data_IF_144857622342
#
_entry.id   IF_144857622342
#
_cell.length_a   1.000
_cell.length_b   1.000
_cell.length_c   1.000
_cell.angle_alpha   90.00
_cell.angle_beta   90.00
_cell.angle_gamma   90.00
#
_symmetry.space_group_name_H-M   'P 1'
#
loop_
_entity.id
_entity.type
_entity.pdbx_description
1 polymer ?
#
# COMPACT_ATOMS: atom_id res chain seq x y z
N UNK A 1 91.49 23.24 39.93
CA UNK A 1 90.73 24.22 39.47
C UNK A 1 90.40 24.13 37.67
N UNK A 2 89.04 23.84 36.87
CA UNK A 2 87.85 24.19 37.61
C UNK A 2 86.84 23.07 37.24
N UNK A 3 86.02 23.23 38.09
CA UNK A 3 84.47 22.83 37.87
C UNK A 3 83.91 21.97 36.01
N UNK A 4 82.71 21.19 36.33
CA UNK A 4 81.87 20.70 37.70
C UNK A 4 81.20 19.85 36.55
N UNK A 5 80.20 19.23 37.56
CA UNK A 5 78.98 18.35 37.21
C UNK A 5 78.38 18.01 35.91
N UNK A 6 78.33 16.91 36.13
CA UNK A 6 77.05 15.83 35.51
C UNK A 6 75.60 16.22 35.14
N UNK A 7 74.52 15.25 34.76
CA UNK A 7 74.56 13.81 34.04
C UNK A 7 73.85 13.12 32.82
N UNK A 8 73.41 12.57 32.97
CA UNK A 8 72.86 11.15 32.79
C UNK A 8 71.64 11.43 31.15
N UNK A 9 71.91 9.95 30.57
CA UNK A 9 70.99 9.19 30.41
C UNK A 9 70.91 8.09 29.55
N UNK A 10 70.18 6.78 30.52
CA UNK A 10 70.47 5.27 29.74
C UNK A 10 69.35 5.11 28.77
N UNK A 11 69.27 4.25 27.97
CA UNK A 11 68.57 3.14 27.03
C UNK A 11 68.87 1.95 26.97
N UNK A 12 68.81 1.00 27.59
CA UNK A 12 68.87 -0.99 27.01
C UNK A 12 66.94 -0.83 26.98
N UNK A 13 67.27 -1.55 25.27
CA UNK A 13 65.89 -2.09 25.06
C UNK A 13 66.53 -3.34 24.41
N UNK A 14 66.09 -4.35 24.78
CA UNK A 14 65.42 -5.78 24.74
C UNK A 14 64.68 -6.65 23.78
N UNK A 15 65.04 -7.51 22.66
CA UNK A 15 63.88 -8.06 22.03
C UNK A 15 62.76 -9.04 23.13
N UNK A 16 62.14 -8.80 22.37
CA UNK A 16 60.91 -10.36 22.06
C UNK A 16 60.33 -10.39 21.00
N UNK A 17 59.99 -12.21 21.41
CA UNK A 17 59.68 -12.36 19.96
C UNK A 17 57.94 -13.34 20.45
N UNK A 18 57.25 -12.91 20.03
CA UNK A 18 55.71 -13.46 19.85
C UNK A 18 54.96 -13.07 18.96
N UNK A 19 53.97 -13.53 18.04
CA UNK A 19 53.20 -15.07 18.37
C UNK A 19 52.21 -15.56 17.09
N UNK A 20 52.36 -16.74 16.23
CA UNK A 20 51.86 -16.71 15.29
C UNK A 20 50.51 -17.55 15.55
N UNK A 21 49.49 -16.50 16.21
CA UNK A 21 48.37 -17.03 16.20
C UNK A 21 47.02 -16.81 15.53
N UNK A 22 46.43 -17.35 14.32
CA UNK A 22 44.67 -18.00 13.97
C UNK A 22 44.03 -16.54 13.91
N UNK A 23 43.92 -16.73 12.19
CA UNK A 23 43.03 -16.18 11.70
C UNK A 23 42.01 -16.90 11.36
N UNK A 24 40.78 -17.10 12.22
CA UNK A 24 39.55 -17.86 11.97
C UNK A 24 38.47 -17.09 11.93
N UNK A 25 37.72 -16.98 11.13
CA UNK A 25 36.41 -16.06 11.01
C UNK A 25 35.22 -16.19 12.22
N UNK A 26 35.23 -15.80 13.13
CA UNK A 26 34.93 -15.93 14.51
C UNK A 26 33.46 -15.51 14.07
N UNK A 27 32.21 -16.36 14.55
CA UNK A 27 30.66 -16.06 13.78
C UNK A 27 29.84 -15.20 14.45
N UNK A 28 29.42 -14.76 13.57
CA UNK A 28 29.26 -13.44 13.79
C UNK A 28 28.06 -13.00 14.57
N UNK A 29 28.37 -12.49 16.15
CA UNK A 29 28.04 -11.89 16.64
C UNK A 29 26.62 -11.07 16.42
N UNK A 30 25.42 -11.32 17.20
CA UNK A 30 24.28 -10.82 17.22
C UNK A 30 23.90 -9.52 16.49
N UNK A 31 24.89 -8.50 16.94
CA UNK A 31 25.03 -7.40 16.66
C UNK A 31 25.98 -7.02 15.35
N UNK A 32 26.34 -7.91 14.90
CA UNK A 32 27.39 -7.42 13.65
C UNK A 32 26.23 -7.83 11.74
N UNK A 33 26.48 -6.71 11.52
CA UNK A 33 25.93 -6.73 10.10
C UNK A 33 26.24 -8.24 9.22
N UNK A 34 25.15 -9.16 8.84
CA UNK A 34 25.65 -10.82 7.88
C UNK A 34 25.36 -10.05 6.11
N UNK A 35 26.13 -10.47 5.89
CA UNK A 35 25.53 -10.66 4.11
C UNK A 35 25.02 -11.69 3.52
N UNK A 36 23.84 -11.81 2.75
CA UNK A 36 22.79 -13.14 2.58
C UNK A 36 23.14 -12.56 0.63
N UNK A 37 23.34 -13.48 0.16
CA UNK A 37 23.78 -13.50 -1.26
C UNK A 37 21.81 -14.50 -1.74
N UNK A 38 21.11 -13.64 -2.36
CA UNK A 38 19.84 -14.21 -2.86
C UNK A 38 19.43 -14.29 -4.22
N UNK A 39 19.97 -15.59 -4.64
CA UNK A 39 19.59 -16.07 -6.11
C UNK A 39 20.87 -14.61 -6.48
N UNK A 40 21.05 -14.04 -7.51
CA UNK A 40 21.61 -12.77 -8.11
C UNK A 40 22.57 -11.61 -7.22
N UNK A 41 20.99 -11.22 -6.18
CA UNK A 41 21.23 -9.83 -5.25
C UNK A 41 21.79 -10.21 -4.16
N UNK A 42 22.80 -9.03 -3.70
CA UNK A 42 23.23 -8.98 -2.22
C UNK A 42 22.48 -8.28 -1.62
N UNK A 43 22.55 -8.79 -0.11
CA UNK A 43 21.78 -8.33 1.00
C UNK A 43 22.63 -8.05 2.31
N UNK A 44 22.51 -6.48 3.31
CA UNK A 44 23.35 -6.39 4.02
C UNK A 44 21.90 -6.58 5.10
N UNK A 45 22.01 -7.61 6.63
CA UNK A 45 20.88 -6.98 7.69
C UNK A 45 21.96 -7.93 8.98
N UNK A 46 21.20 -7.54 9.56
CA UNK A 46 21.40 -8.16 11.00
C UNK A 46 21.08 -9.80 11.34
N UNK A 47 21.81 -10.57 11.68
CA UNK A 47 21.24 -12.09 12.08
C UNK A 47 19.90 -11.98 12.78
N UNK A 48 19.90 -10.89 13.77
CA UNK A 48 18.27 -10.96 14.68
C UNK A 48 17.13 -10.73 13.91
N UNK A 49 17.29 -10.15 12.82
CA UNK A 49 16.78 -9.81 11.74
C UNK A 49 16.21 -10.78 11.26
N UNK A 50 16.58 -11.33 10.36
CA UNK A 50 16.24 -12.89 10.22
C UNK A 50 15.43 -13.93 10.86
N UNK A 51 16.16 -14.31 11.97
CA UNK A 51 16.14 -14.90 13.21
C UNK A 51 14.42 -15.10 13.85
N UNK A 52 14.46 -13.81 14.02
CA UNK A 52 13.26 -13.32 15.23
C UNK A 52 11.78 -13.98 14.44
N UNK A 53 11.65 -14.34 13.25
CA UNK A 53 10.27 -14.63 12.58
C UNK A 53 10.49 -15.86 11.83
N UNK A 54 11.59 -16.32 11.53
CA UNK A 54 11.85 -17.36 10.76
C UNK A 54 12.72 -18.68 10.97
N UNK A 55 11.94 -19.84 11.35
CA UNK A 55 12.67 -21.18 11.90
C UNK A 55 13.83 -21.30 10.76
N UNK A 56 13.76 -20.61 9.34
CA UNK A 56 14.11 -21.27 8.01
C UNK A 56 15.60 -20.59 8.23
N UNK A 57 15.63 -19.14 8.73
CA UNK A 57 16.94 -18.03 8.55
C UNK A 57 17.48 -18.84 9.59
N UNK A 58 16.66 -19.42 10.91
CA UNK A 58 17.82 -19.60 12.30
C UNK A 58 18.30 -21.30 12.32
N UNK A 59 17.86 -22.24 11.17
CA UNK A 59 18.44 -22.83 10.44
C UNK A 59 19.63 -22.85 10.01
N UNK A 60 19.62 -21.65 9.19
CA UNK A 60 20.40 -21.53 7.84
C UNK A 60 21.56 -20.69 8.37
N UNK A 61 21.65 -20.53 9.60
CA UNK A 61 22.55 -19.43 9.63
C UNK A 61 23.04 -20.04 10.91
N UNK A 62 22.50 -21.39 11.30
CA UNK A 62 23.02 -22.18 12.75
C UNK A 62 24.21 -22.49 12.51
N UNK A 63 24.99 -22.54 14.16
CA UNK A 63 26.74 -22.63 13.68
C UNK A 63 26.66 -24.53 13.10
N UNK A 64 25.65 -25.51 13.17
CA UNK A 64 25.98 -26.72 12.27
C UNK A 64 25.75 -26.82 11.28
N UNK A 65 25.29 -25.44 10.34
CA UNK A 65 25.69 -25.63 8.84
C UNK A 65 26.80 -24.56 8.11
N UNK A 66 27.29 -25.23 7.80
CA UNK A 66 28.68 -24.60 7.04
C UNK A 66 28.68 -23.72 5.64
N UNK A 67 27.42 -23.43 5.46
CA UNK A 67 26.91 -22.50 4.25
C UNK A 67 27.62 -21.20 3.96
N UNK A 68 28.55 -20.76 4.56
CA UNK A 68 29.25 -19.82 4.51
C UNK A 68 29.98 -20.20 2.95
N UNK A 69 30.05 -18.93 2.42
CA UNK A 69 30.53 -18.55 1.34
C UNK A 69 32.25 -18.31 1.59
N UNK A 70 33.40 -18.52 0.59
CA UNK A 70 34.13 -17.88 0.76
C UNK A 70 34.88 -16.71 1.20
N UNK A 71 33.68 -15.52 0.69
CA UNK A 71 33.50 -14.45 1.04
C UNK A 71 32.67 -14.11 2.79
N UNK A 72 32.77 -14.63 3.35
CA UNK A 72 31.77 -14.77 4.13
C UNK A 72 30.01 -14.48 4.32
N UNK A 73 29.60 -14.52 2.70
CA UNK A 73 28.36 -14.35 2.67
C UNK A 73 27.66 -15.51 2.99
N UNK A 74 25.78 -15.44 2.98
CA UNK A 74 25.38 -16.67 2.70
C UNK A 74 24.20 -16.91 1.37
N UNK A 75 24.63 -18.12 0.88
CA UNK A 75 23.45 -18.30 -0.35
C UNK A 75 22.43 -18.93 0.15
N UNK A 76 21.31 -17.77 -0.90
CA UNK A 76 20.06 -18.61 -0.33
C UNK A 76 19.06 -18.58 -2.24
N UNK A 77 19.05 -20.00 -2.42
CA UNK A 77 18.17 -19.81 -3.84
C UNK A 77 16.88 -19.46 -3.39
N UNK A 78 16.65 -18.28 -3.96
CA UNK A 78 15.47 -17.85 -3.78
C UNK A 78 15.04 -16.24 -5.26
N UNK A 79 14.03 -15.76 -5.24
CA UNK A 79 13.85 -14.65 -6.23
C UNK A 79 14.46 -13.53 -5.14
N UNK A 80 15.43 -13.08 -5.51
CA UNK A 80 16.06 -11.36 -5.33
C UNK A 80 15.18 -10.77 -5.33
N UNK A 81 14.37 -10.38 -6.40
CA UNK A 81 13.29 -9.49 -6.11
C UNK A 81 12.54 -9.59 -5.74
N UNK A 82 11.78 -10.37 -4.84
CA UNK A 82 10.80 -10.24 -3.79
C UNK A 82 11.56 -10.33 -2.66
N UNK A 83 12.66 -10.43 -2.23
CA UNK A 83 13.48 -10.64 -1.00
C UNK A 83 13.43 -9.20 -0.25
N UNK A 84 13.54 -8.17 -1.11
CA UNK A 84 12.97 -6.68 -0.16
C UNK A 84 11.53 -6.70 0.67
N UNK A 85 10.74 -7.86 0.18
CA UNK A 85 9.60 -7.48 0.56
C UNK A 85 9.24 -8.33 1.83
N UNK A 86 10.06 -9.45 1.63
CA UNK A 86 10.20 -10.28 3.23
C UNK A 86 11.20 -9.93 4.24
N UNK A 87 12.66 -8.96 3.77
CA UNK A 87 13.47 -8.34 4.57
C UNK A 87 12.69 -6.86 5.17
N UNK A 88 12.06 -6.56 4.22
CA UNK A 88 10.67 -5.47 5.26
C UNK A 88 10.56 -5.78 6.03
N UNK A 89 9.51 -6.70 6.04
CA UNK A 89 8.28 -7.91 7.03
C UNK A 89 9.49 -8.08 8.13
N UNK A 90 10.58 -8.37 8.00
CA UNK A 90 11.46 -9.13 9.13
C UNK A 90 11.93 -7.46 9.76
N UNK A 91 11.94 -7.19 9.40
CA UNK A 91 12.76 -5.48 9.91
C UNK A 91 11.50 -4.76 10.80
N UNK A 92 10.44 -4.66 10.12
CA UNK A 92 9.28 -3.96 10.86
C UNK A 92 7.90 -4.16 11.16
N UNK A 93 7.59 -5.74 11.30
CA UNK A 93 6.48 -6.56 11.32
C UNK A 93 5.45 -5.92 10.56
N UNK A 94 5.88 -5.10 9.58
CA UNK A 94 4.50 -4.50 8.97
C UNK A 94 3.74 -5.31 7.55
N UNK A 95 2.80 -5.55 7.57
CA UNK A 95 1.75 -6.29 6.41
C UNK A 95 2.40 -5.99 5.23
N UNK A 96 2.32 -6.58 4.07
CA UNK A 96 2.77 -5.28 2.83
C UNK A 96 0.89 -5.48 2.31
N UNK A 97 1.37 -4.11 1.65
CA UNK A 97 -0.17 -4.29 0.71
C UNK A 97 -0.04 -3.70 -0.80
N UNK A 98 -0.23 -4.14 -1.79
CA UNK A 98 0.25 -3.81 -3.18
C UNK A 98 -1.25 -3.74 -3.53
N UNK A 99 -1.37 -2.40 -3.60
CA UNK A 99 -2.57 -2.24 -4.01
C UNK A 99 -2.19 -0.68 -4.44
N UNK A 100 -3.46 -0.54 -6.14
CA UNK A 100 -3.57 0.38 -6.57
C UNK A 100 -4.74 1.25 -6.70
N UNK A 101 -4.96 2.28 -6.97
CA UNK A 101 -6.41 3.13 -7.09
C UNK A 101 -6.98 2.27 -8.66
N UNK A 102 -6.31 2.12 -9.06
CA UNK A 102 -6.58 2.04 -10.10
C UNK A 102 -6.54 0.89 -11.34
N UNK A 103 -5.20 -0.19 -10.72
CA UNK A 103 -5.56 -1.32 -10.49
C UNK A 103 -5.93 -2.46 -9.42
N UNK A 104 -6.07 -1.77 -8.64
CA UNK A 104 -6.68 -2.59 -7.19
C UNK A 104 -5.67 -3.63 -6.78
N UNK A 105 -5.97 -4.48 -6.23
CA UNK A 105 -4.75 -5.73 -5.58
C UNK A 105 -4.11 -6.10 -6.89
N UNK A 106 -2.79 -6.36 -6.52
CA UNK A 106 -2.01 -7.16 -7.38
C UNK A 106 -1.49 -8.78 -6.47
N UNK A 107 -2.82 -9.07 -7.55
CA UNK A 107 -3.26 -10.52 -6.91
C UNK A 107 -1.81 -11.22 -7.36
N UNK A 108 -0.66 -11.05 -8.39
CA UNK A 108 0.26 -11.64 -8.50
C UNK A 108 1.18 -11.46 -8.37
N UNK A 109 1.43 -10.22 -7.63
CA UNK A 109 2.31 -9.80 -5.91
C UNK A 109 2.27 -10.27 -5.02
N UNK A 110 0.98 -10.59 -4.93
CA UNK A 110 0.80 -11.23 -3.45
C UNK A 110 1.00 -13.16 -3.35
N UNK A 111 0.49 -14.02 -4.27
CA UNK A 111 0.95 -14.86 -4.84
C UNK A 111 2.23 -15.26 -5.07
N UNK A 112 3.15 -14.28 -5.34
CA UNK A 112 4.31 -14.55 -5.79
C UNK A 112 5.30 -15.03 -4.09
N UNK A 113 4.76 -13.35 -3.48
CA UNK A 113 5.33 -12.72 -2.36
C UNK A 113 4.98 -14.44 -1.73
N UNK A 114 3.49 -15.10 -1.46
CA UNK A 114 3.15 -16.06 -0.44
C UNK A 114 4.32 -17.05 -0.66
N UNK A 115 4.72 -17.97 -1.90
CA UNK A 115 5.42 -18.63 -2.09
C UNK A 115 7.40 -18.74 -1.32
N UNK A 116 7.38 -16.90 -1.14
CA UNK A 116 8.75 -16.74 -0.68
C UNK A 116 8.72 -16.74 0.55
N UNK A 117 7.31 -16.46 1.05
CA UNK A 117 6.96 -16.63 2.71
C UNK A 117 7.21 -18.31 3.53
N UNK A 118 6.02 -19.19 2.32
CA UNK A 118 6.62 -20.48 2.56
C UNK A 118 7.81 -21.01 2.29
N UNK A 119 8.69 -20.71 1.91
CA UNK A 119 10.13 -21.28 1.83
C UNK A 119 10.91 -20.81 2.84
N UNK A 120 10.88 -19.38 3.45
CA UNK A 120 11.30 -19.17 4.38
C UNK A 120 10.16 -19.32 5.81
N UNK A 121 9.03 -20.10 5.49
CA UNK A 121 9.27 -20.20 6.76
C UNK A 121 7.93 -19.18 7.75
N UNK A 122 7.84 -17.82 7.53
CA UNK A 122 7.17 -16.59 8.03
C UNK A 122 5.82 -17.09 8.34
N UNK A 123 5.46 -17.25 9.69
CA UNK A 123 4.01 -17.81 9.23
C UNK A 123 2.62 -16.70 9.33
N UNK A 124 2.79 -15.55 10.20
CA UNK A 124 2.27 -14.54 9.88
C UNK A 124 2.20 -13.99 8.75
N UNK A 125 3.42 -13.52 7.62
CA UNK A 125 3.39 -13.14 6.61
C UNK A 125 2.53 -14.05 5.94
N UNK A 126 2.51 -15.56 5.93
CA UNK A 126 1.98 -16.58 4.76
C UNK A 126 0.56 -16.37 5.24
N UNK A 127 0.01 -16.75 6.66
CA UNK A 127 -1.55 -16.27 7.17
C UNK A 127 -2.15 -15.46 6.30
N UNK A 128 -1.48 -14.10 6.74
CA UNK A 128 -1.87 -12.83 5.67
C UNK A 128 -2.08 -12.67 4.08
N UNK A 129 -1.40 -13.81 3.97
CA UNK A 129 -1.53 -13.54 2.19
C UNK A 129 -2.41 -14.57 1.79
N UNK A 130 -2.20 -16.06 2.49
CA UNK A 130 -2.87 -17.25 2.12
C UNK A 130 -4.51 -16.77 2.62
N UNK A 131 -4.75 -16.02 3.70
CA UNK A 131 -6.32 -15.87 3.94
C UNK A 131 -6.68 -14.47 3.56
N UNK A 132 -6.28 -13.95 2.61
CA UNK A 132 -5.85 -12.22 1.85
C UNK A 132 -6.52 -11.36 2.90
N UNK A 133 -6.20 -11.40 4.07
CA UNK A 133 -6.14 -10.26 5.12
C UNK A 133 -6.19 -8.83 4.08
N UNK A 134 -5.41 -8.57 3.54
CA UNK A 134 -5.22 -7.69 2.60
C UNK A 134 -6.13 -6.62 1.99
N UNK A 135 -7.10 -7.65 1.57
CA UNK A 135 -8.37 -7.22 1.10
C UNK A 135 -9.30 -6.05 2.42
N UNK A 136 -9.19 -6.55 3.32
CA UNK A 136 -9.60 -6.04 4.51
C UNK A 136 -9.23 -4.85 5.16
N UNK A 137 -8.19 -4.76 4.85
CA UNK A 137 -7.33 -3.19 5.06
C UNK A 137 -7.51 -2.42 3.81
N UNK A 138 -7.91 -2.66 2.47
CA UNK A 138 -8.54 -1.81 1.93
C UNK A 138 -10.19 -1.87 1.80
N UNK A 139 -10.48 -0.70 2.05
CA UNK A 139 -11.97 -0.32 2.11
C UNK A 139 -12.46 0.39 1.01
N UNK A 140 -13.71 0.24 0.40
CA UNK A 140 -13.99 0.54 -1.28
C UNK A 140 -15.58 1.45 -0.12
N UNK A 141 -15.23 2.95 0.11
CA UNK A 141 -16.92 3.27 0.14
C UNK A 141 -17.68 3.85 -1.29
N UNK A 142 -18.52 4.11 -1.68
CA UNK A 142 -19.79 4.45 -3.13
C UNK A 142 -20.58 5.27 -2.37
N UNK A 143 -20.77 6.02 -3.14
CA UNK A 143 -21.57 7.12 -2.92
C UNK A 143 -22.28 7.58 -4.35
N UNK A 144 -23.67 7.74 -4.56
CA UNK A 144 -24.60 8.14 -5.86
C UNK A 144 -25.69 9.15 -5.06
N UNK A 145 -25.19 10.37 -6.21
CA UNK A 145 -26.07 11.24 -6.25
C UNK A 145 -26.77 11.56 -7.33
N UNK A 146 -27.83 11.93 -7.65
CA UNK A 146 -28.70 12.39 -9.22
C UNK A 146 -28.71 14.15 -8.55
N UNK A 147 -28.76 14.69 -9.64
CA UNK A 147 -28.46 16.02 -9.80
C UNK A 147 -29.08 16.63 -11.27
N UNK A 148 -29.73 17.37 -11.26
CA UNK A 148 -30.74 18.23 -12.22
C UNK A 148 -29.81 18.90 -12.80
N UNK A 149 -29.85 19.24 -14.37
CA UNK A 149 -29.55 20.44 -14.47
C UNK A 149 -28.21 21.09 -14.62
N UNK A 150 -27.42 20.09 -14.26
CA UNK A 150 -25.56 20.66 -13.98
C UNK A 150 -24.94 20.29 -15.26
N UNK A 151 -24.63 22.03 -16.03
CA UNK A 151 -23.94 22.38 -17.14
C UNK A 151 -23.06 22.41 -16.73
N UNK A 152 -22.01 22.11 -15.78
CA UNK A 152 -20.43 22.22 -15.49
C UNK A 152 -20.11 20.92 -14.16
N UNK A 153 -19.58 20.39 -14.72
CA UNK A 153 -18.86 19.36 -13.84
C UNK A 153 -17.16 19.34 -13.81
N UNK A 154 -16.44 20.68 -13.18
CA UNK A 154 -15.03 20.47 -13.04
C UNK A 154 -14.92 20.47 -11.35
N UNK A 155 -14.35 19.51 -11.34
CA UNK A 155 -14.00 19.61 -10.00
C UNK A 155 -12.76 18.52 -9.76
N UNK A 156 -11.98 19.43 -8.79
CA UNK A 156 -10.33 18.79 -8.12
C UNK A 156 -10.70 17.39 -6.98
N UNK A 157 -10.54 16.47 -7.43
CA UNK A 157 -10.85 15.52 -6.17
C UNK A 157 -8.77 14.48 -5.22
N UNK A 158 -9.17 14.08 -4.37
CA UNK A 158 -8.12 13.69 -3.56
C UNK A 158 -7.93 12.39 -4.21
N UNK A 159 -6.95 11.72 -4.17
CA UNK A 159 -6.48 10.72 -5.14
C UNK A 159 -6.97 9.42 -4.51
N UNK A 160 -7.21 9.96 -3.22
CA UNK A 160 -8.67 8.06 -3.03
C UNK A 160 -9.86 8.23 -3.24
N UNK A 161 -10.20 9.17 -3.86
CA UNK A 161 -11.69 9.61 -4.10
C UNK A 161 -11.62 9.56 -6.23
N UNK A 162 -12.41 8.64 -6.32
CA UNK A 162 -12.99 8.69 -7.87
C UNK A 162 -14.21 9.27 -8.15
N UNK A 163 -14.60 10.29 -8.81
CA UNK A 163 -15.68 10.67 -9.19
C UNK A 163 -16.45 10.13 -10.77
N UNK A 164 -17.18 9.53 -11.37
CA UNK A 164 -17.44 8.93 -11.87
C UNK A 164 -19.29 9.43 -12.44
N UNK A 165 -19.12 10.30 -13.70
CA UNK A 165 -20.61 11.20 -13.83
C UNK A 165 -20.83 10.45 -15.05
N UNK A 166 -22.19 10.42 -15.01
CA UNK A 166 -23.16 9.52 -15.77
C UNK A 166 -24.78 10.43 -16.54
N UNK A 167 -24.07 11.14 -17.40
CA UNK A 167 -25.56 12.40 -17.83
C UNK A 167 -26.07 11.20 -18.56
N UNK A 168 -27.29 11.74 -18.42
CA UNK A 168 -28.32 11.49 -19.41
C UNK A 168 -29.25 12.55 -19.79
N UNK A 169 -30.04 11.98 -21.03
CA UNK A 169 -31.09 13.02 -21.05
C UNK A 169 -32.32 12.23 -21.46
N UNK A 170 -33.10 13.08 -20.21
CA UNK A 170 -34.36 12.63 -20.32
C UNK A 170 -35.38 13.49 -20.81
N UNK A 171 -36.87 13.16 -21.62
CA UNK A 171 -37.64 13.98 -22.22
C UNK A 171 -39.10 13.95 -21.50
N UNK A 172 -39.00 15.17 -20.52
CA UNK A 172 -40.66 15.40 -19.13
C UNK A 172 -41.61 15.65 -20.24
N UNK A 173 -42.83 15.41 -19.87
CA UNK A 173 -43.79 16.18 -20.47
C UNK A 173 -44.30 16.99 -19.66
N UNK A 174 -44.51 18.47 -19.92
CA UNK A 174 -44.74 19.32 -18.80
C UNK A 174 -45.87 19.94 -19.10
N UNK A 175 -47.34 20.15 -17.99
CA UNK A 175 -48.41 20.44 -18.36
C UNK A 175 -48.46 21.60 -18.48
N UNK A 176 -49.16 22.12 -19.72
CA UNK A 176 -49.49 23.21 -20.18
C UNK A 176 -51.12 24.08 -19.88
N UNK A 177 -50.98 25.07 -19.17
CA UNK A 177 -52.01 25.63 -18.44
C UNK A 177 -52.65 25.93 -20.08
N UNK A 178 -54.18 25.64 -20.48
CA UNK A 178 -55.74 25.62 -21.42
C UNK A 178 -55.28 27.52 -21.50
N UNK A 179 -54.96 28.18 -20.44
CA UNK A 179 -54.75 29.54 -20.37
C UNK A 179 -53.74 30.50 -20.45
N UNK A 180 -52.93 29.54 -20.85
CA UNK A 180 -51.29 29.73 -20.67
C UNK A 180 -50.56 30.59 -19.61
N UNK A 181 -51.55 30.61 -18.64
CA UNK A 181 -50.81 31.02 -16.86
C UNK A 181 -49.80 30.30 -16.99
N UNK A 182 -48.26 30.92 -16.72
CA UNK A 182 -46.52 30.79 -16.96
C UNK A 182 -46.94 29.91 -15.52
N UNK A 183 -47.65 30.23 -14.40
CA UNK A 183 -47.20 30.02 -12.77
C UNK A 183 -47.84 28.65 -12.26
N UNK A 184 -48.87 28.66 -13.91
CA UNK A 184 -49.64 27.41 -13.30
C UNK A 184 -48.85 26.02 -14.37
N UNK A 185 -47.55 26.16 -15.27
CA UNK A 185 -46.92 25.38 -15.88
C UNK A 185 -46.51 24.65 -15.07
N UNK A 186 -46.78 22.59 -15.04
CA UNK A 186 -45.96 21.79 -14.62
C UNK A 186 -46.94 21.21 -13.53
N UNK A 187 -47.88 22.16 -13.23
CA UNK A 187 -48.73 21.76 -11.93
C UNK A 187 -50.04 21.93 -12.61
N UNK A 188 -51.20 20.79 -12.58
CA UNK A 188 -52.49 20.91 -13.07
C UNK A 188 -53.15 21.59 -12.04
N UNK A 189 -53.14 21.04 -10.70
CA UNK A 189 -53.64 21.46 -9.74
C UNK A 189 -53.47 22.33 -9.27
N UNK A 190 -52.76 23.93 -9.59
CA UNK A 190 -52.93 25.36 -9.82
C UNK A 190 -54.18 25.75 -10.79
N UNK A 191 -54.53 24.98 -11.70
CA UNK A 191 -55.16 25.02 -12.54
C UNK A 191 -56.92 25.24 -11.74
N UNK A 192 -57.61 26.19 -11.48
CA UNK A 192 -58.86 26.16 -10.93
C UNK A 192 -59.86 26.74 -11.91
N UNK A 193 -61.06 26.57 -11.46
CA UNK A 193 -61.82 26.88 -12.18
C UNK A 193 -62.21 27.66 -13.47
N UNK A 194 -61.82 28.72 -13.60
CA UNK A 194 -61.69 29.52 -14.80
C UNK A 194 -60.63 28.77 -15.88
N UNK A 195 -59.98 27.94 -15.27
CA UNK A 195 -58.94 27.11 -16.59
C UNK A 195 -59.65 25.92 -16.99
N UNK A 196 -60.37 25.44 -15.90
CA UNK A 196 -61.42 24.21 -16.38
C UNK A 196 -62.42 24.44 -17.69
N UNK A 197 -63.06 26.15 -17.51
CA UNK A 197 -63.61 26.31 -18.60
C UNK A 197 -63.15 26.53 -19.31
N UNK A 198 -62.27 26.66 -19.77
CA UNK A 198 -61.35 27.43 -20.80
C UNK A 198 -60.86 25.90 -21.20
N UNK A 199 -60.64 25.34 -20.58
CA UNK A 199 -60.60 23.11 -21.47
C UNK A 199 -61.69 23.13 -21.64
N UNK A 200 -62.79 22.69 -21.20
CA UNK A 200 -63.77 22.40 -21.67
C UNK A 200 -63.82 20.67 -21.50
N UNK A 201 -63.99 20.32 -23.09
CA UNK A 201 -64.06 18.68 -23.17
C UNK A 201 -62.49 18.40 -23.48
N UNK A 202 -61.96 19.80 -24.12
CA UNK A 202 -60.63 19.08 -24.44
C UNK A 202 -59.14 18.51 -23.82
N UNK A 203 -58.88 17.28 -24.32
CA UNK A 203 -57.59 16.80 -23.33
C UNK A 203 -56.34 17.89 -23.06
N UNK A 204 -55.97 17.19 -21.80
CA UNK A 204 -54.42 18.42 -21.49
C UNK A 204 -53.45 18.10 -22.25
N UNK A 205 -53.07 19.07 -22.12
CA UNK A 205 -52.39 19.58 -23.45
C UNK A 205 -50.39 19.60 -22.31
N UNK A 206 -49.34 19.15 -22.98
CA UNK A 206 -48.17 18.79 -22.34
C UNK A 206 -47.31 19.34 -23.37
N UNK A 207 -46.09 19.68 -23.34
CA UNK A 207 -45.19 20.38 -23.61
C UNK A 207 -43.99 19.05 -23.94
N UNK A 208 -43.26 18.46 -24.48
CA UNK A 208 -41.98 17.77 -24.19
C UNK A 208 -40.80 18.86 -23.78
N UNK A 209 -39.94 18.69 -22.45
CA UNK A 209 -39.00 19.29 -22.20
C UNK A 209 -38.29 18.50 -22.03
N UNK A 210 -36.69 18.53 -22.74
CA UNK A 210 -35.41 17.57 -22.34
C UNK A 210 -34.64 18.47 -20.84
N UNK A 211 -34.07 17.29 -20.49
CA UNK A 211 -33.99 17.56 -18.82
C UNK A 211 -32.47 16.69 -19.07
N UNK A 212 -31.83 17.53 -18.49
CA UNK A 212 -30.37 16.64 -18.42
C UNK A 212 -30.45 15.96 -16.76
N UNK A 213 -30.27 14.93 -16.44
CA UNK A 213 -30.04 14.18 -15.18
C UNK A 213 -28.64 13.80 -15.49
N UNK A 214 -28.21 14.09 -13.93
CA UNK A 214 -26.42 12.88 -13.90
C UNK A 214 -26.07 12.27 -12.82
N UNK A 215 -26.22 11.10 -12.91
CA UNK A 215 -25.62 10.48 -12.17
C UNK A 215 -24.12 10.06 -11.14
N UNK A 216 -24.30 10.97 -10.40
CA UNK A 216 -22.71 11.44 -9.58
C UNK A 216 -22.10 10.46 -8.69
N UNK A 217 -21.96 9.37 -9.16
CA UNK A 217 -21.02 7.73 -8.42
C UNK A 217 -19.82 8.19 -7.66
N UNK A 218 -19.57 8.34 -6.55
CA UNK A 218 -18.29 8.53 -5.63
C UNK A 218 -17.50 7.51 -5.29
N UNK A 219 -16.55 7.25 -5.20
CA UNK A 219 -15.89 6.08 -5.12
C UNK A 219 -14.11 6.63 -4.05
N UNK A 220 -14.63 5.97 -2.66
CA UNK A 220 -13.39 6.48 -1.61
C UNK A 220 -12.44 5.43 -1.14
N UNK A 221 -11.68 5.24 -1.26
CA UNK A 221 -10.48 4.17 -1.25
C UNK A 221 -9.62 4.41 0.24
N UNK A 222 -10.31 3.87 1.16
CA UNK A 222 -9.73 3.88 2.55
C UNK A 222 -8.66 2.85 3.12
N UNK A 223 -7.64 3.45 3.58
CA UNK A 223 -6.66 2.48 4.23
C UNK A 223 -6.78 2.17 5.80
N UNK A 224 -6.94 0.81 6.11
CA UNK A 224 -6.71 0.68 7.23
C UNK A 224 -5.71 -0.10 8.00
N UNK A 225 -4.74 1.29 7.85
CA UNK A 225 -3.46 1.10 8.20
C UNK A 225 -2.54 0.59 9.70
N UNK A 226 -4.11 0.22 10.51
CA UNK A 226 -3.67 -0.90 11.97
C UNK A 226 -3.74 -2.22 11.72
N UNK A 227 -4.54 -2.55 10.79
CA UNK A 227 -4.29 -4.03 10.19
C UNK A 227 -3.03 -4.46 9.88
N UNK A 228 -1.82 -3.17 9.20
CA UNK A 228 -0.69 -3.72 8.44
C UNK A 228 -0.09 -3.77 9.54
N UNK A 229 0.14 -3.08 10.81
CA UNK A 229 1.11 -2.63 11.45
C UNK A 229 1.73 -4.19 12.55
N UNK A 230 2.69 -4.19 12.75
CA UNK A 230 3.41 -5.46 14.06
C UNK A 230 2.41 -5.13 15.36
N UNK A 231 1.78 -6.56 15.49
CA UNK A 231 1.29 -7.05 16.62
C UNK A 231 2.36 -5.97 17.66
#
# INVERSE_FOLDING_TARGET
MSTDEQPQDQSDDNINILDDQQNTPFPPTTGNPITLQVGEQRFTTFRSTLTAKSPFFASLLSPQWQRVQADGSYFVDADGALFPYILRYLRSGALPIFYSSFGGHDYGMYQALLGEAQQFQIERLMDWLRNKEYEKAVKIEYSAQEYEGSKQLAKSCYSDLRVEYNPTWITRKVYICPRGIYSHRGNPSACGKSCMKAQGDAQKEFEDEDELRTLVISKRTVLDCELCLPE
#
